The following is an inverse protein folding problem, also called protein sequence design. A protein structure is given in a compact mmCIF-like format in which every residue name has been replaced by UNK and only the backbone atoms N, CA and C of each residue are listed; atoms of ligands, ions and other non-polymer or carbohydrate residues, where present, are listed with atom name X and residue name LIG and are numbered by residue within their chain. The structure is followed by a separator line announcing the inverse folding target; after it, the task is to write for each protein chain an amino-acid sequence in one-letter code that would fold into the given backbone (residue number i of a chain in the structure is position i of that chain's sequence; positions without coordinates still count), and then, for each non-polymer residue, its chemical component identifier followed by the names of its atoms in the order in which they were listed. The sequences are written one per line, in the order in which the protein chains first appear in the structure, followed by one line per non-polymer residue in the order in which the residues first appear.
data_IF_140484089042
#
_entry.id   IF_140484089042
#
_cell.length_a   1.000
_cell.length_b   1.000
_cell.length_c   1.000
_cell.angle_alpha   90.00
_cell.angle_beta   90.00
_cell.angle_gamma   90.00
#
_symmetry.space_group_name_H-M   'P 1'
#
loop_
_entity.id
_entity.type
_entity.pdbx_description
1 polymer ?
#
# COMPACT_ATOMS: atom_id res chain seq x y z
N UNK A 1 -27.46 -22.01 -37.53
CA UNK A 1 -27.21 -20.79 -37.17
C UNK A 1 -27.68 -20.24 -36.23
N UNK A 2 -28.74 -20.25 -35.57
CA UNK A 2 -28.94 -19.57 -33.87
C UNK A 2 -27.96 -20.12 -32.83
N UNK A 3 -27.57 -21.28 -33.07
CA UNK A 3 -26.70 -22.24 -31.35
C UNK A 3 -25.31 -21.40 -32.05
N UNK A 4 -25.05 -20.84 -33.10
CA UNK A 4 -23.48 -20.18 -33.34
C UNK A 4 -23.55 -18.62 -32.64
N UNK A 5 -24.53 -17.99 -33.01
CA UNK A 5 -24.57 -16.46 -32.78
C UNK A 5 -25.28 -16.29 -31.15
N UNK A 6 -25.93 -17.85 -30.33
CA UNK A 6 -25.98 -17.73 -28.85
C UNK A 6 -24.66 -17.43 -28.05
N UNK A 7 -23.73 -18.93 -28.97
CA UNK A 7 -22.17 -19.25 -28.22
C UNK A 7 -21.79 -17.99 -28.30
N UNK A 8 -21.59 -16.88 -29.70
CA UNK A 8 -20.78 -15.39 -29.49
C UNK A 8 -21.18 -14.83 -28.79
N UNK A 9 -22.43 -14.54 -28.41
CA UNK A 9 -23.25 -13.91 -27.18
C UNK A 9 -22.37 -14.01 -25.91
N UNK A 10 -22.29 -15.50 -25.79
CA UNK A 10 -21.32 -15.90 -24.76
C UNK A 10 -20.20 -15.68 -24.33
N UNK A 11 -19.54 -15.81 -25.36
CA UNK A 11 -18.11 -15.82 -25.03
C UNK A 11 -17.78 -14.66 -24.60
N UNK A 12 -18.43 -13.17 -25.75
CA UNK A 12 -17.81 -11.70 -25.34
C UNK A 12 -18.93 -11.09 -24.06
N UNK A 13 -19.60 -11.83 -23.57
CA UNK A 13 -20.52 -11.62 -22.39
C UNK A 13 -19.70 -11.63 -21.07
N UNK A 14 -18.63 -13.04 -21.22
CA UNK A 14 -17.52 -13.65 -20.32
C UNK A 14 -16.45 -12.55 -20.26
N UNK A 15 -16.28 -12.51 -21.54
CA UNK A 15 -14.67 -11.18 -21.73
C UNK A 15 -15.44 -9.95 -20.74
N UNK A 16 -16.44 -9.25 -21.68
CA UNK A 16 -16.81 -8.13 -20.82
C UNK A 16 -17.31 -8.05 -19.58
N UNK A 17 -17.50 -9.45 -18.65
CA UNK A 17 -17.53 -9.38 -17.27
C UNK A 17 -16.31 -9.28 -16.52
N UNK A 18 -15.24 -9.87 -16.94
CA UNK A 18 -13.63 -10.11 -16.61
C UNK A 18 -13.32 -8.74 -16.96
N UNK A 19 -13.27 -7.52 -17.86
CA UNK A 19 -12.94 -6.58 -17.80
C UNK A 19 -13.32 -5.76 -16.77
N UNK A 20 -14.03 -5.64 -15.84
CA UNK A 20 -14.62 -5.06 -14.37
C UNK A 20 -13.26 -5.02 -13.50
N UNK A 21 -13.18 -6.57 -13.56
CA UNK A 21 -11.84 -6.65 -12.08
C UNK A 21 -10.47 -6.25 -12.71
N UNK A 22 -10.22 -6.96 -14.11
CA UNK A 22 -9.38 -6.13 -14.72
C UNK A 22 -8.85 -5.15 -14.50
N UNK A 23 -9.75 -3.99 -14.85
CA UNK A 23 -9.23 -2.58 -14.24
C UNK A 23 -9.07 -2.06 -13.38
N UNK A 24 -10.18 -2.70 -11.94
CA UNK A 24 -9.84 -2.42 -10.84
C UNK A 24 -8.39 -2.90 -10.77
N UNK A 25 -7.79 -4.22 -10.81
CA UNK A 25 -6.03 -4.26 -10.59
C UNK A 25 -5.20 -3.37 -11.31
N UNK A 26 -5.60 -3.16 -12.23
CA UNK A 26 -4.63 -1.66 -13.23
C UNK A 26 -4.64 -0.68 -12.20
N UNK A 27 -5.94 -0.36 -12.19
CA UNK A 27 -6.10 0.89 -10.76
C UNK A 27 -5.37 0.73 -9.62
N UNK A 28 -5.43 -0.56 -8.81
CA UNK A 28 -4.82 -0.34 -7.61
C UNK A 28 -3.47 -0.95 -8.07
N UNK A 29 -2.53 -1.43 -9.07
CA UNK A 29 -1.14 -1.29 -9.63
C UNK A 29 -0.76 -0.22 -9.55
N UNK A 30 -1.61 1.13 -10.18
CA UNK A 30 -1.10 2.36 -9.74
C UNK A 30 -1.24 3.17 -8.73
N UNK A 31 -1.61 2.59 -8.21
CA UNK A 31 -1.84 3.02 -6.83
C UNK A 31 -0.76 2.46 -5.49
N UNK A 32 -0.64 1.04 -6.16
CA UNK A 32 0.35 0.56 -4.93
C UNK A 32 1.82 1.16 -5.36
N UNK A 33 2.65 1.50 -7.13
CA UNK A 33 3.26 1.95 -7.47
C UNK A 33 3.45 3.18 -6.74
N UNK A 34 2.74 4.25 -6.82
CA UNK A 34 2.74 5.65 -6.20
C UNK A 34 3.04 5.30 -4.38
N UNK A 35 2.50 4.04 -4.13
CA UNK A 35 2.60 3.78 -2.32
C UNK A 35 4.38 3.28 -1.96
N UNK A 36 4.65 2.42 -3.22
CA UNK A 36 5.79 1.83 -3.01
C UNK A 36 6.93 2.60 -3.35
N UNK A 37 6.78 3.53 -3.86
CA UNK A 37 7.81 4.64 -4.31
C UNK A 37 7.72 5.25 -2.75
N UNK A 38 7.15 5.84 -2.26
CA UNK A 38 7.13 6.45 -1.06
C UNK A 38 7.91 5.29 0.41
N UNK A 39 7.26 4.44 0.48
CA UNK A 39 8.13 3.32 1.36
C UNK A 39 9.23 2.73 0.97
N UNK A 40 9.66 2.91 -0.21
CA UNK A 40 11.09 2.81 0.02
C UNK A 40 12.11 4.46 0.29
N UNK A 41 11.47 5.48 -0.40
CA UNK A 41 12.11 6.56 0.41
C UNK A 41 12.21 6.53 2.10
N UNK A 42 11.03 5.81 2.65
CA UNK A 42 10.93 6.50 3.98
C UNK A 42 12.30 5.07 4.67
N UNK A 43 11.80 4.29 4.05
CA UNK A 43 12.72 3.08 4.60
C UNK A 43 14.59 3.43 4.54
N UNK A 44 14.88 4.24 3.35
CA UNK A 44 15.95 4.93 3.04
C UNK A 44 15.99 6.10 4.21
N UNK A 45 15.52 6.85 4.48
CA UNK A 45 15.67 7.57 5.59
C UNK A 45 15.63 6.72 7.06
N UNK A 46 15.36 6.20 7.24
CA UNK A 46 15.22 5.29 8.63
C UNK A 46 16.49 4.92 8.97
N UNK A 47 17.30 4.02 7.39
CA UNK A 47 18.48 3.61 7.56
C UNK A 47 19.56 4.78 7.40
N UNK A 48 19.28 5.84 6.97
CA UNK A 48 20.46 6.82 6.92
C UNK A 48 20.52 7.37 8.48
N UNK A 49 19.09 8.14 8.97
CA UNK A 49 19.35 8.10 10.50
C UNK A 49 20.16 7.13 11.74
N UNK A 50 19.55 5.85 11.00
CA UNK A 50 20.45 4.58 11.79
C UNK A 50 21.74 4.45 11.74
N UNK A 51 22.51 4.77 10.69
CA UNK A 51 23.51 4.88 10.65
C UNK A 51 24.29 6.00 11.09
N UNK A 52 23.67 7.07 10.86
CA UNK A 52 24.08 8.56 11.59
C UNK A 52 23.94 7.83 13.53
N UNK A 53 23.10 7.41 13.64
CA UNK A 53 22.97 7.70 15.44
C UNK A 53 24.45 6.18 15.73
N UNK A 54 24.50 5.31 14.47
CA UNK A 54 25.29 4.26 14.74
C UNK A 54 27.09 4.78 14.85
N UNK A 55 27.12 6.02 14.35
CA UNK A 55 28.21 7.11 13.89
C UNK A 55 28.26 7.31 15.20
N UNK A 56 27.75 8.06 15.94
CA UNK A 56 27.69 8.92 17.16
C UNK A 56 28.12 7.92 18.46
N UNK A 57 27.47 6.55 18.80
CA UNK A 57 28.05 5.54 19.32
C UNK A 57 28.91 5.53 19.31
N UNK A 58 29.58 5.08 17.93
CA UNK A 58 31.40 4.33 17.85
C UNK A 58 31.86 5.90 18.52
N UNK A 59 31.86 6.84 17.85
CA UNK A 59 32.64 8.27 18.31
C UNK A 59 32.53 8.13 19.82
N UNK A 60 31.44 8.14 20.73
CA UNK A 60 31.61 8.19 22.13
C UNK A 60 31.76 7.09 22.67
N UNK A 61 32.10 5.67 22.25
CA UNK A 61 32.88 4.60 22.79
C UNK A 61 34.19 4.88 22.83
N UNK A 62 34.78 6.05 21.56
CA UNK A 62 36.06 6.08 21.69
C UNK A 62 36.24 7.04 22.51
N UNK A 63 35.53 8.11 22.85
CA UNK A 63 35.48 9.03 23.81
C UNK A 63 35.29 9.19 24.80
N UNK A 64 34.70 8.24 25.63
CA UNK A 64 34.29 7.59 27.13
C UNK A 64 33.36 7.89 27.60
N UNK A 65 32.93 9.30 27.02
CA UNK A 65 31.41 10.20 27.41
C UNK A 65 31.08 10.31 26.14
N UNK A 66 29.82 10.92 26.10
CA UNK A 66 29.09 11.83 24.77
C UNK A 66 29.46 13.25 25.31
N UNK A 67 29.22 14.06 24.47
CA UNK A 67 29.34 15.77 24.71
C UNK A 67 27.63 16.47 24.58
N UNK A 68 28.03 17.43 25.19
CA UNK A 68 26.66 17.78 25.32
C UNK A 68 25.46 17.97 24.25
N UNK A 69 26.43 18.69 23.13
CA UNK A 69 26.22 18.36 21.86
C UNK A 69 25.14 17.51 21.21
N UNK A 70 26.31 15.89 21.39
CA UNK A 70 26.18 14.74 20.84
C UNK A 70 24.94 14.39 21.36
N UNK A 71 24.43 14.31 23.14
CA UNK A 71 23.60 14.09 24.13
C UNK A 71 22.16 14.65 22.88
N UNK A 72 22.26 15.58 22.67
CA UNK A 72 21.18 16.78 21.87
C UNK A 72 20.81 16.15 20.65
N UNK A 73 21.68 16.06 19.68
CA UNK A 73 21.56 15.23 18.20
C UNK A 73 21.04 13.80 18.00
N UNK A 74 21.87 13.14 19.11
CA UNK A 74 21.44 11.45 19.40
C UNK A 74 19.49 11.70 19.86
N UNK A 75 19.52 12.43 20.95
CA UNK A 75 17.90 12.39 21.38
C UNK A 75 17.33 13.15 19.61
N UNK A 76 17.67 14.30 19.06
CA UNK A 76 16.70 14.59 17.87
C UNK A 76 16.60 13.49 16.69
N UNK A 77 17.98 12.49 17.11
CA UNK A 77 17.76 11.60 15.90
C UNK A 77 16.60 10.42 16.22
N UNK A 78 16.56 10.21 17.63
CA UNK A 78 16.10 9.66 18.00
C UNK A 78 14.10 9.28 17.92
N UNK A 79 14.00 10.72 18.03
CA UNK A 79 13.13 11.41 17.54
C UNK A 79 12.00 11.27 16.34
N UNK A 80 13.26 11.64 15.35
CA UNK A 80 12.81 11.42 14.09
C UNK A 80 12.87 10.26 13.82
N UNK A 81 13.33 9.30 14.02
CA UNK A 81 13.22 7.51 13.81
C UNK A 81 11.92 7.17 13.87
N UNK A 82 11.58 7.43 15.37
CA UNK A 82 10.24 6.77 15.80
C UNK A 82 9.00 7.59 14.95
N UNK A 83 9.12 8.81 14.44
CA UNK A 83 8.08 9.73 13.75
C UNK A 83 8.29 8.97 12.38
N UNK A 84 9.24 8.38 11.86
CA UNK A 84 9.28 7.67 10.75
C UNK A 84 8.85 6.39 10.68
N UNK A 85 9.39 5.72 11.89
CA UNK A 85 8.47 4.39 11.96
C UNK A 85 7.32 4.21 11.47
N UNK A 86 6.94 5.36 12.25
CA UNK A 86 5.12 4.94 12.39
C UNK A 86 4.82 5.25 11.16
N UNK A 87 5.16 6.57 10.50
CA UNK A 87 5.19 6.69 9.21
C UNK A 87 5.38 5.25 8.35
N UNK A 88 6.17 4.49 8.49
CA UNK A 88 6.54 3.42 7.64
C UNK A 88 5.39 1.91 8.31
N UNK A 89 4.93 2.10 8.95
CA UNK A 89 3.57 1.50 9.68
C UNK A 89 2.18 1.61 8.35
N UNK A 90 1.96 3.02 8.37
CA UNK A 90 0.99 3.34 7.62
C UNK A 90 1.13 2.98 6.24
N UNK A 91 2.29 3.55 5.38
CA UNK A 91 2.26 3.12 4.65
C UNK A 91 2.74 1.51 3.99
N UNK A 92 3.22 0.46 4.74
CA UNK A 92 2.97 -0.91 4.91
C UNK A 92 1.72 -1.18 4.62
N UNK A 93 0.40 -0.98 5.76
CA UNK A 93 -0.77 -1.02 5.48
C UNK A 93 -1.20 -0.79 4.29
N UNK A 94 -1.20 0.34 3.69
CA UNK A 94 -1.90 0.55 2.62
C UNK A 94 -0.99 -0.63 1.73
N UNK A 95 -0.07 -0.30 1.37
CA UNK A 95 0.63 -1.76 0.27
C UNK A 95 -0.37 -2.98 0.64
N UNK A 96 -0.58 -3.34 1.79
CA UNK A 96 -0.75 -4.66 2.25
C UNK A 96 -2.06 -4.40 1.75
N UNK A 97 -2.87 -3.26 2.03
CA UNK A 97 -3.81 -3.54 1.73
C UNK A 97 -4.80 -3.38 0.86
N UNK A 98 -3.95 -2.86 -0.42
CA UNK A 98 -3.66 -2.76 -2.45
C UNK A 98 -3.35 -4.06 -2.57
N UNK A 99 -2.17 -5.04 -2.35
CA UNK A 99 -2.32 -6.24 -2.39
C UNK A 99 -2.88 -7.39 -2.24
N UNK A 100 -3.90 -7.15 -1.09
CA UNK A 100 -5.09 -8.23 -0.51
C UNK A 100 -6.33 -8.10 -2.08
N UNK A 101 -6.54 -6.75 -1.52
CA UNK A 101 -7.61 -6.00 -2.61
C UNK A 101 -7.47 -6.71 -4.19
N UNK A 102 -6.00 -6.71 -4.63
CA UNK A 102 -5.42 -7.41 -6.23
C UNK A 102 -5.55 -8.43 -6.38
N UNK A 103 -5.64 -9.71 -4.79
CA UNK A 103 -5.24 -10.72 -4.85
C UNK A 103 -7.14 -11.09 -4.90
N UNK A 104 -8.20 -10.56 -4.35
CA UNK A 104 -9.64 -10.65 -4.09
C UNK A 104 -10.14 -10.13 -5.76
N UNK A 105 -9.45 -8.85 -6.42
CA UNK A 105 -9.78 -9.05 -7.76
C UNK A 105 -9.42 -10.35 -9.11
N UNK A 106 -8.15 -10.54 -8.73
CA UNK A 106 -7.62 -11.69 -9.30
C UNK A 106 -8.13 -12.93 -8.99
N UNK A 107 -9.52 -12.99 -8.12
CA UNK A 107 -10.01 -14.12 -7.79
C UNK A 107 -11.21 -14.47 -8.43
N UNK A 108 -11.84 -12.80 -8.05
CA UNK A 108 -13.50 -12.63 -8.71
C UNK A 108 -12.73 -13.11 -10.45
N UNK A 109 -11.75 -12.61 -11.52
CA UNK A 109 -11.68 -12.53 -12.32
C UNK A 109 -11.21 -14.30 -12.83
N UNK A 110 -11.13 -15.06 -11.87
CA UNK A 110 -11.16 -16.22 -12.26
C UNK A 110 -12.17 -17.14 -11.87
N UNK A 111 -13.20 -17.00 -11.00
CA UNK A 111 -14.45 -17.55 -10.32
C UNK A 111 -15.56 -16.92 -11.87
N UNK A 112 -15.51 -15.99 -12.37
CA UNK A 112 -15.97 -15.63 -13.65
C UNK A 112 -15.62 -16.69 -14.72
N UNK A 113 -14.68 -16.54 -14.72
CA UNK A 113 -14.30 -17.58 -15.63
C UNK A 113 -14.52 -19.15 -15.71
N UNK A 114 -14.51 -19.52 -14.43
CA UNK A 114 -14.78 -20.76 -14.00
C UNK A 114 -16.43 -21.00 -14.33
N UNK A 115 -16.84 -20.36 -14.06
CA UNK A 115 -18.33 -20.40 -14.20
C UNK A 115 -18.87 -20.36 -15.50
N UNK A 116 -18.63 -20.13 -16.99
CA UNK A 116 -18.28 -20.28 -18.24
C UNK A 116 -18.25 -21.69 -18.40
N UNK A 117 -16.81 -22.35 -17.42
CA UNK A 117 -16.69 -23.48 -17.64
C UNK A 117 -17.79 -24.97 -17.31
N UNK A 118 -18.42 -24.67 -15.94
CA UNK A 118 -18.96 -25.23 -14.94
C UNK A 118 -20.23 -24.44 -14.85
N UNK A 119 -21.21 -25.16 -15.92
CA UNK A 119 -22.76 -24.60 -15.85
C UNK A 119 -23.76 -24.55 -14.41
N UNK A 120 -22.90 -26.03 -14.05
CA UNK A 120 -23.86 -26.51 -12.62
C UNK A 120 -23.32 -25.90 -11.07
N UNK A 121 -22.38 -24.95 -11.23
CA UNK A 121 -22.43 -24.34 -9.86
C UNK A 121 -22.98 -22.96 -9.95
N UNK A 122 -23.47 -22.82 -8.74
CA UNK A 122 -24.37 -21.42 -8.30
C UNK A 122 -23.35 -20.69 -7.38
N UNK A 123 -21.75 -20.32 -8.47
CA UNK A 123 -21.02 -19.00 -7.57
C UNK A 123 -21.52 -17.75 -7.51
N UNK A 124 -22.24 -17.54 -8.47
CA UNK A 124 -22.44 -16.34 -8.19
C UNK A 124 -22.65 -15.09 -7.45
N UNK A 125 -23.36 -15.40 -6.04
CA UNK A 125 -23.44 -14.60 -4.94
C UNK A 125 -21.67 -14.19 -4.48
N UNK A 126 -20.83 -15.82 -4.33
CA UNK A 126 -19.50 -15.58 -4.19
C UNK A 126 -19.06 -14.51 -4.87
N UNK A 127 -19.11 -15.01 -6.13
CA UNK A 127 -18.19 -13.70 -7.26
C UNK A 127 -18.68 -12.20 -6.91
N UNK A 128 -19.95 -12.27 -6.42
CA UNK A 128 -19.98 -10.51 -5.94
C UNK A 128 -19.58 -10.39 -4.76
N UNK A 129 -20.14 -11.25 -3.21
CA UNK A 129 -19.47 -11.29 -2.31
C UNK A 129 -17.71 -10.71 -2.15
N UNK A 130 -16.88 -11.08 -3.14
CA UNK A 130 -15.43 -11.68 -3.20
C UNK A 130 -15.10 -10.08 -3.78
N UNK A 131 -15.71 -9.47 -4.90
CA UNK A 131 -15.58 -8.70 -5.46
C UNK A 131 -15.58 -6.93 -4.79
N UNK A 132 -16.71 -7.09 -3.85
CA UNK A 132 -17.13 -6.25 -2.66
C UNK A 132 -16.32 -5.98 -1.96
N UNK A 133 -15.39 -7.37 -1.21
CA UNK A 133 -14.45 -7.11 -0.27
C UNK A 133 -13.62 -6.59 -0.88
N UNK A 134 -12.77 -6.62 -1.90
CA UNK A 134 -12.00 -6.11 -2.91
C UNK A 134 -12.18 -4.51 -2.45
N UNK A 135 -13.52 -4.42 -2.97
CA UNK A 135 -13.53 -2.88 -2.99
C UNK A 135 -13.26 -2.41 -1.87
N UNK A 136 -14.01 -2.74 -0.37
CA UNK A 136 -13.77 -2.66 0.59
C UNK A 136 -12.27 -2.21 1.13
N UNK A 137 -11.35 -3.35 0.65
CA UNK A 137 -9.93 -3.40 0.85
C UNK A 137 -9.12 -2.17 0.04
N UNK A 138 -9.29 -1.67 -0.90
CA UNK A 138 -9.20 -0.81 -1.65
C UNK A 138 -9.02 0.19 -0.75
N UNK A 139 -10.46 0.85 -0.37
CA UNK A 139 -11.06 2.00 0.25
C UNK A 139 -10.14 2.07 2.13
N UNK A 140 -9.75 1.04 2.41
CA UNK A 140 -9.26 0.78 3.54
C UNK A 140 -7.50 1.31 3.31
N UNK A 141 -6.99 0.93 1.96
CA UNK A 141 -6.08 1.23 1.13
C UNK A 141 -5.61 2.62 1.70
N UNK A 142 -6.58 3.39 0.26
CA UNK A 142 -6.61 4.41 0.27
C UNK A 142 -6.87 5.39 1.61
N UNK A 143 -7.50 5.10 2.56
CA UNK A 143 -7.87 5.38 3.83
C UNK A 143 -6.10 5.67 4.78
N UNK A 144 -5.52 4.61 4.74
CA UNK A 144 -4.23 4.59 5.44
C UNK A 144 -3.28 5.48 4.58
N UNK A 145 -2.95 5.42 3.04
CA UNK A 145 -2.56 6.65 2.30
C UNK A 145 -2.55 7.69 2.77
N UNK A 146 -3.84 8.33 2.83
CA UNK A 146 -4.74 9.42 3.28
C UNK A 146 -3.75 9.64 4.64
N UNK A 147 -3.89 8.84 6.03
CA UNK A 147 -3.43 9.43 6.90
C UNK A 147 -1.67 9.39 6.77
N UNK A 148 -1.17 8.50 5.85
CA UNK A 148 0.09 9.08 5.75
C UNK A 148 0.65 10.41 5.35
N UNK A 149 -0.15 10.95 4.11
CA UNK A 149 -0.23 12.05 3.37
C UNK A 149 -0.29 12.86 4.68
N UNK A 150 -1.59 13.23 5.12
CA UNK A 150 -1.58 14.29 6.36
C UNK A 150 -0.51 14.07 7.78
N UNK A 151 -0.18 12.72 7.55
CA UNK A 151 1.00 12.97 8.76
C UNK A 151 2.42 13.98 8.26
N UNK A 152 2.39 13.56 6.79
CA UNK A 152 3.47 13.87 6.47
C UNK A 152 3.34 15.74 6.03
N UNK A 153 2.69 16.08 6.17
CA UNK A 153 2.05 17.80 6.15
C UNK A 153 2.01 18.54 7.26
N UNK A 154 2.03 17.91 7.98
CA UNK A 154 1.91 18.63 9.80
C UNK A 154 3.26 18.95 9.96
N UNK A 155 4.45 17.91 9.66
CA UNK A 155 5.56 17.94 10.08
C UNK A 155 6.07 19.42 8.84
N UNK A 156 5.90 19.70 7.68
CA UNK A 156 5.79 20.95 6.82
C UNK A 156 5.07 21.75 7.66
N UNK A 157 4.30 21.61 8.06
CA UNK A 157 3.92 22.92 8.76
C UNK A 157 4.56 23.18 10.03
N UNK A 158 4.94 22.43 11.00
CA UNK A 158 5.72 22.58 11.94
C UNK A 158 7.19 22.80 11.86
N UNK A 159 7.42 22.63 10.64
CA UNK A 159 8.68 23.54 10.58
C UNK A 159 8.68 24.56 9.88
N UNK A 160 7.73 25.16 9.10
CA UNK A 160 7.67 26.58 8.78
C UNK A 160 7.40 27.50 9.49
N UNK A 161 6.43 26.77 10.85
CA UNK A 161 5.96 27.94 12.04
C UNK A 161 6.80 27.58 12.92
N UNK A 162 8.31 27.21 13.18
CA UNK A 162 9.52 27.37 14.04
C UNK A 162 10.57 28.29 13.24
N UNK A 163 10.51 28.85 12.32
CA UNK A 163 11.02 29.71 11.53
C UNK A 163 10.81 31.41 11.53
N UNK A 164 9.54 31.23 12.21
CA UNK A 164 9.14 32.46 12.70
C UNK A 164 8.99 32.93 13.70
#
# INVERSE_FOLDING_TARGET
MTDFLQQDSNVTQAIQLILAPAVMISACGLLTLGISSKFSTVLNRIRLLNEEKRKLFVKAGDAKKFTLEENQRLASITRQLQRLIERARYVRNSLVSYFIAIALFISTSLLIGLQFFFRDIQVRWLIIDIFLLGMVMVFCGVVFAVRDTFKGFDIVKFEVEAED
#
